data_IF_745830378260
#
_entry.id   IF_745830378260
#
_cell.length_a   1.000
_cell.length_b   1.000
_cell.length_c   1.000
_cell.angle_alpha   90.00
_cell.angle_beta   90.00
_cell.angle_gamma   90.00
#
_symmetry.space_group_name_H-M   'P 1'
#
loop_
_entity.id
_entity.type
_entity.pdbx_description
1 polymer ?
#
# COMPACT_ATOMS: atom_id res chain seq x y z
N UNK A 1 -3.15 -14.81 21.39
CA UNK A 1 -1.98 -13.87 22.24
C UNK A 1 -0.77 -14.00 21.29
N UNK A 2 -0.32 -12.76 21.03
CA UNK A 2 0.86 -12.67 20.68
C UNK A 2 1.94 -12.38 21.86
N UNK A 3 2.43 -13.92 22.32
CA UNK A 3 3.45 -13.84 23.39
C UNK A 3 4.53 -13.79 23.05
N UNK A 4 5.06 -12.44 23.23
CA UNK A 4 6.75 -12.66 23.01
C UNK A 4 7.44 -11.31 22.06
N UNK A 5 6.36 -10.43 21.57
CA UNK A 5 7.07 -9.12 21.05
C UNK A 5 7.47 -8.24 21.76
N UNK A 6 8.03 -7.60 22.31
CA UNK A 6 8.49 -6.83 23.68
C UNK A 6 8.36 -5.41 23.14
N UNK A 7 8.61 -4.50 23.39
CA UNK A 7 8.70 -3.38 22.72
C UNK A 7 10.61 -3.01 22.86
N UNK A 8 11.22 -3.26 23.22
CA UNK A 8 12.59 -3.82 22.61
C UNK A 8 13.15 -4.28 20.93
N UNK A 9 12.19 -5.84 21.05
CA UNK A 9 12.15 -6.32 19.91
C UNK A 9 11.70 -5.13 19.02
N UNK A 10 10.14 -4.53 19.31
CA UNK A 10 10.04 -3.63 18.26
C UNK A 10 11.14 -3.14 17.65
N UNK A 11 11.76 -2.01 18.41
CA UNK A 11 12.63 -0.86 18.82
C UNK A 11 13.83 -1.76 17.48
N UNK A 12 14.02 -3.10 18.12
CA UNK A 12 15.51 -3.27 17.05
C UNK A 12 15.09 -3.40 15.92
N UNK A 13 13.66 -4.08 15.43
CA UNK A 13 13.23 -4.51 14.58
C UNK A 13 13.60 -2.93 13.70
N UNK A 14 12.63 -2.08 13.77
CA UNK A 14 12.94 -0.86 13.00
C UNK A 14 14.03 -0.42 12.70
N UNK A 15 15.32 -0.18 13.77
CA UNK A 15 16.42 0.04 13.66
C UNK A 15 17.21 -0.82 12.44
N UNK A 16 16.84 -2.11 12.41
CA UNK A 16 17.20 -3.04 11.48
C UNK A 16 16.71 -2.30 10.15
N UNK A 17 15.52 -2.31 10.08
CA UNK A 17 14.70 -2.07 8.71
C UNK A 17 15.15 -0.78 8.11
N UNK A 18 15.74 0.14 9.40
CA UNK A 18 16.32 1.66 8.76
C UNK A 18 17.48 1.69 8.01
N UNK A 19 18.58 0.53 8.66
CA UNK A 19 19.67 0.30 8.25
C UNK A 19 19.65 -0.28 6.68
N UNK A 20 18.25 -1.52 6.38
CA UNK A 20 18.49 -1.79 5.46
C UNK A 20 17.90 -1.06 4.25
N UNK A 21 16.84 -0.14 5.02
CA UNK A 21 15.47 0.71 3.89
C UNK A 21 15.36 2.30 4.05
N UNK A 22 16.44 2.70 4.37
CA UNK A 22 16.59 3.90 5.10
C UNK A 22 15.30 5.26 4.48
N UNK A 23 15.39 4.90 2.91
CA UNK A 23 14.31 5.71 2.64
C UNK A 23 13.30 5.29 1.69
N UNK A 24 12.27 4.36 2.38
CA UNK A 24 11.32 3.73 1.55
C UNK A 24 9.98 4.71 0.65
N UNK A 25 9.95 4.58 -0.44
CA UNK A 25 9.00 5.05 -1.25
C UNK A 25 7.83 4.36 -1.96
N UNK A 26 7.10 4.91 -2.15
CA UNK A 26 5.98 4.36 -2.42
C UNK A 26 6.59 3.86 -4.38
N UNK A 27 6.12 2.84 -4.65
CA UNK A 27 6.61 2.50 -6.24
C UNK A 27 5.86 3.19 -6.95
N UNK A 28 4.53 4.05 -6.94
CA UNK A 28 3.58 4.87 -7.72
C UNK A 28 3.71 5.78 -7.97
N UNK A 29 4.37 6.43 -9.12
CA UNK A 29 4.59 7.24 -9.36
C UNK A 29 3.23 8.65 -9.25
N UNK A 30 3.18 9.82 -8.41
CA UNK A 30 2.37 10.42 -8.67
C UNK A 30 2.85 11.81 -7.39
N UNK A 31 2.22 12.80 -7.86
CA UNK A 31 2.22 14.23 -7.86
C UNK A 31 1.62 14.96 -6.81
N UNK A 32 0.01 14.38 -7.01
CA UNK A 32 -0.94 14.81 -6.14
C UNK A 32 -1.78 13.58 -5.51
N UNK A 33 -2.12 14.04 -4.31
CA UNK A 33 -3.30 13.07 -3.47
C UNK A 33 -4.28 12.13 -4.49
N UNK A 34 -4.61 12.93 -5.49
CA UNK A 34 -5.65 12.38 -6.71
C UNK A 34 -4.78 11.49 -7.40
N UNK A 35 -3.70 12.03 -7.79
CA UNK A 35 -2.66 11.09 -9.01
C UNK A 35 -2.70 9.95 -8.15
N UNK A 36 -2.14 9.87 -7.15
CA UNK A 36 -1.80 8.15 -5.83
C UNK A 36 -2.81 7.45 -5.69
N UNK A 37 -4.35 8.21 -5.86
CA UNK A 37 -5.23 7.86 -5.49
C UNK A 37 -5.57 6.59 -6.85
N UNK A 38 -6.09 7.23 -7.59
CA UNK A 38 -5.74 6.49 -9.65
C UNK A 38 -5.44 5.88 -9.74
N UNK A 39 -3.84 5.85 -9.65
CA UNK A 39 -2.90 4.94 -9.35
C UNK A 39 -2.93 3.89 -8.50
N UNK A 40 -3.23 4.03 -7.64
CA UNK A 40 -3.66 2.70 -6.28
C UNK A 40 -4.77 2.17 -6.87
N UNK A 41 -6.00 2.68 -6.85
CA UNK A 41 -7.03 2.00 -7.74
C UNK A 41 -6.41 1.26 -9.44
N UNK A 42 -5.65 1.65 -9.96
CA UNK A 42 -4.81 1.03 -11.09
C UNK A 42 -3.77 -0.32 -11.04
N UNK A 43 -3.39 0.32 -9.58
CA UNK A 43 -2.63 -0.89 -9.02
C UNK A 43 -3.29 -2.43 -8.78
N UNK A 44 -4.73 -2.26 -8.84
CA UNK A 44 -5.04 -3.48 -8.33
C UNK A 44 -5.03 -4.45 -9.21
N UNK A 45 -4.47 -5.70 -8.83
CA UNK A 45 -3.93 -6.61 -9.56
C UNK A 45 -2.90 -6.43 -11.09
N UNK A 46 -2.37 -5.64 -10.89
CA UNK A 46 -1.58 -5.16 -11.47
C UNK A 46 0.10 -4.45 -11.31
N UNK A 47 1.33 -4.57 -11.80
CA UNK A 47 2.48 -4.19 -11.64
C UNK A 47 2.48 -2.75 -11.28
N UNK A 48 3.85 -2.48 -10.45
CA UNK A 48 3.60 -0.73 -10.08
C UNK A 48 4.13 -0.01 -11.76
N UNK A 49 4.96 -1.24 -12.19
CA UNK A 49 5.67 -0.68 -13.65
C UNK A 49 4.76 -0.34 -14.55
N UNK A 50 3.97 -1.59 -14.59
CA UNK A 50 2.37 -1.24 -15.87
C UNK A 50 1.93 0.22 -15.37
N UNK A 51 1.58 0.57 -13.81
CA UNK A 51 0.91 1.48 -13.77
C UNK A 51 1.62 2.79 -14.29
N UNK A 52 2.71 2.93 -13.50
CA UNK A 52 3.58 3.43 -14.20
C UNK A 52 4.08 4.16 -15.69
N UNK A 53 3.43 3.04 -16.54
CA UNK A 53 3.84 3.57 -17.46
C UNK A 53 2.52 3.94 -18.20
N UNK A 54 1.17 3.85 -17.72
CA UNK A 54 0.20 4.39 -18.26
C UNK A 54 -0.15 5.50 -17.96
N UNK A 55 0.20 6.09 -16.25
CA UNK A 55 -0.10 6.82 -15.50
C UNK A 55 0.04 8.36 -16.17
N UNK A 56 1.38 8.74 -16.55
CA UNK A 56 1.83 10.03 -17.56
C UNK A 56 1.00 10.39 -18.79
N UNK A 57 0.12 9.97 -19.23
CA UNK A 57 -0.19 9.99 -20.28
C UNK A 57 -1.74 10.41 -20.19
N UNK A 58 -2.34 9.10 -18.78
CA UNK A 58 -3.49 9.76 -17.87
C UNK A 58 -3.89 11.22 -17.29
N UNK A 59 -2.79 11.13 -16.30
CA UNK A 59 -2.47 12.24 -15.71
C UNK A 59 -2.25 13.85 -16.78
N UNK A 60 -1.87 14.06 -17.79
CA UNK A 60 -1.90 15.10 -18.57
C UNK A 60 -3.35 15.54 -19.28
N UNK A 61 -4.44 14.32 -19.15
CA UNK A 61 -5.14 14.57 -19.84
C UNK A 61 -6.44 14.73 -18.45
N UNK A 62 -6.33 13.67 -17.87
CA UNK A 62 -7.35 14.08 -16.47
C UNK A 62 -6.10 14.92 -15.12
N UNK A 63 -6.62 15.76 -14.85
CA UNK A 63 -5.68 16.59 -14.07
C UNK A 63 -6.41 17.01 -12.55
N UNK A 64 -8.41 16.47 -12.99
CA UNK A 64 -9.22 16.61 -11.77
C UNK A 64 -10.04 16.12 -11.71
N UNK A 65 -10.43 16.30 -10.31
CA UNK A 65 -11.46 14.84 -10.34
C UNK A 65 -12.59 15.32 -11.20
N UNK A 66 -12.93 16.34 -12.00
CA UNK A 66 -14.57 16.79 -12.59
C UNK A 66 -14.04 16.36 -14.08
N UNK A 67 -12.50 16.09 -14.00
CA UNK A 67 -12.17 15.77 -15.80
C UNK A 67 -12.45 13.82 -15.85
N UNK A 68 -11.88 12.98 -14.38
CA UNK A 68 -12.35 11.67 -14.12
C UNK A 68 -14.09 11.83 -14.04
N UNK A 69 -14.66 12.51 -13.63
CA UNK A 69 -16.60 12.65 -13.75
C UNK A 69 -16.85 12.77 -15.07
N UNK A 70 -16.78 13.21 -15.45
CA UNK A 70 -17.05 13.37 -16.67
C UNK A 70 -16.31 13.07 -18.14
N UNK A 71 -15.46 11.48 -17.94
CA UNK A 71 -14.84 11.05 -18.83
C UNK A 71 -15.88 10.08 -19.53
N UNK A 72 -15.52 9.77 -20.96
CA UNK A 72 -15.81 9.25 -21.72
C UNK A 72 -15.48 7.47 -21.38
N UNK A 73 -16.16 6.77 -21.06
CA UNK A 73 -15.86 5.40 -21.04
C UNK A 73 -15.14 4.91 -21.46
N UNK A 74 -15.87 4.96 -22.85
CA UNK A 74 -14.90 3.97 -24.06
C UNK A 74 -13.32 4.46 -24.16
N UNK A 75 -12.82 5.66 -24.05
CA UNK A 75 -11.75 6.52 -23.93
C UNK A 75 -10.86 6.21 -22.96
N UNK A 76 -11.50 6.02 -21.63
CA UNK A 76 -10.80 5.84 -20.49
C UNK A 76 -10.58 4.03 -20.41
N UNK A 77 -11.33 3.56 -20.62
CA UNK A 77 -11.03 2.09 -20.72
C UNK A 77 -9.90 1.80 -21.83
N UNK A 78 -10.06 2.03 -22.73
CA UNK A 78 -9.06 2.22 -23.79
C UNK A 78 -7.99 2.65 -23.41
N UNK A 79 -7.41 3.80 -22.75
CA UNK A 79 -6.28 4.23 -22.09
C UNK A 79 -5.47 3.00 -20.95
N UNK A 80 -6.59 2.75 -20.33
CA UNK A 80 -5.91 2.26 -19.26
C UNK A 80 -5.80 0.49 -19.41
N UNK A 81 -6.20 0.30 -20.81
CA UNK A 81 -6.51 -1.42 -21.38
C UNK A 81 -5.42 -2.03 -20.57
N UNK A 82 -4.28 -1.91 -20.58
CA UNK A 82 -2.93 -2.60 -20.19
C UNK A 82 -2.92 -2.69 -18.76
N UNK A 83 -3.49 -2.06 -17.97
CA UNK A 83 -3.59 -2.40 -16.46
C UNK A 83 -4.50 -3.91 -16.49
N UNK A 84 -4.90 -4.34 -16.94
CA UNK A 84 -5.78 -5.36 -16.82
C UNK A 84 -7.13 -4.65 -16.05
N UNK A 85 -8.32 -5.41 -16.23
CA UNK A 85 -9.85 -5.09 -15.22
C UNK A 85 -9.98 -3.83 -15.10
N UNK A 86 -9.50 -3.75 -16.55
CA UNK A 86 -10.07 -2.04 -17.38
C UNK A 86 -11.24 -1.71 -17.57
N UNK A 87 -12.13 -2.28 -17.84
CA UNK A 87 -13.61 -1.97 -17.96
C UNK A 87 -14.41 -1.52 -16.37
N UNK A 88 -14.11 -2.62 -15.38
CA UNK A 88 -14.12 -2.27 -14.22
C UNK A 88 -13.18 -0.63 -13.29
N UNK A 89 -12.28 -1.06 -13.81
CA UNK A 89 -11.59 0.35 -13.62
C UNK A 89 -11.85 1.81 -13.53
N UNK A 90 -12.14 1.65 -14.98
CA UNK A 90 -12.89 3.04 -15.80
C UNK A 90 -14.00 3.17 -14.99
N UNK A 91 -15.05 2.14 -15.18
CA UNK A 91 -16.14 2.49 -13.96
C UNK A 91 -15.98 3.32 -12.71
N UNK A 92 -14.87 2.45 -12.08
CA UNK A 92 -14.43 2.95 -10.62
C UNK A 92 -14.11 4.37 -10.58
N UNK A 93 -13.34 4.67 -11.56
CA UNK A 93 -12.39 6.05 -11.52
C UNK A 93 -13.62 7.28 -11.80
N UNK A 94 -14.41 7.22 -13.25
CA UNK A 94 -15.65 7.80 -13.26
C UNK A 94 -16.42 8.29 -12.19
N UNK A 95 -17.20 6.65 -11.59
CA UNK A 95 -17.67 6.79 -10.16
C UNK A 95 -16.94 7.90 -8.96
N UNK A 96 -15.91 7.49 -8.63
CA UNK A 96 -14.81 7.88 -7.77
C UNK A 96 -14.34 9.63 -8.27
N UNK A 97 -14.60 10.29 -9.28
CA UNK A 97 -14.32 11.67 -9.71
C UNK A 97 -15.92 11.96 -9.19
N UNK A 98 -16.79 11.07 -9.86
CA UNK A 98 -18.27 12.32 -9.39
C UNK A 98 -18.96 11.83 -7.87
N UNK A 99 -18.05 11.01 -7.27
CA UNK A 99 -18.32 11.38 -5.88
C UNK A 99 -17.41 12.19 -4.84
N UNK A 100 -16.03 12.45 -5.60
CA UNK A 100 -15.42 13.73 -5.35
C UNK A 100 -15.90 14.88 -5.35
N UNK A 101 -16.67 15.19 -6.85
CA UNK A 101 -17.06 16.36 -7.19
C UNK A 101 -17.97 16.69 -6.37
N UNK A 102 -19.05 15.43 -6.10
CA UNK A 102 -20.75 15.95 -5.43
C UNK A 102 -20.20 15.90 -3.82
N UNK A 103 -19.69 15.45 -3.29
CA UNK A 103 -19.51 15.14 -1.75
C UNK A 103 -18.22 16.12 -1.13
N UNK A 104 -17.42 16.19 -1.70
CA UNK A 104 -15.67 16.33 -1.25
C UNK A 104 -15.04 17.65 -2.26
N UNK A 105 -15.81 18.58 -2.96
CA UNK A 105 -15.51 19.81 -3.86
C UNK A 105 -14.51 19.01 -4.92
N UNK A 106 -14.56 18.02 -5.05
CA UNK A 106 -13.53 17.91 -5.66
C UNK A 106 -11.87 17.43 -5.66
N UNK A 107 -11.80 17.11 -4.32
CA UNK A 107 -10.87 17.07 -3.15
C UNK A 107 -10.79 15.47 -2.40
N UNK A 108 -10.21 14.62 -2.39
CA UNK A 108 -9.34 14.15 -1.95
C UNK A 108 -9.54 13.73 -0.09
N UNK A 109 -10.40 13.31 0.38
CA UNK A 109 -10.57 13.47 1.51
C UNK A 109 -9.99 12.44 2.70
N UNK A 110 -9.80 13.05 4.06
CA UNK A 110 -8.63 12.81 4.84
C UNK A 110 -9.07 11.77 5.53
N UNK A 111 -10.00 11.24 5.68
CA UNK A 111 -10.62 10.23 7.26
C UNK A 111 -10.76 8.95 6.34
N UNK A 112 -10.73 7.65 6.87
CA UNK A 112 -10.95 6.68 6.54
C UNK A 112 -12.29 5.98 5.96
N UNK A 113 -12.92 6.87 7.04
CA UNK A 113 -14.59 6.57 6.41
C UNK A 113 -14.89 7.14 5.28
N UNK A 114 -14.61 8.58 5.10
CA UNK A 114 -14.60 8.99 4.13
C UNK A 114 -13.67 8.61 2.34
N UNK A 115 -12.98 7.74 2.75
CA UNK A 115 -11.87 7.30 1.60
C UNK A 115 -12.94 5.95 1.19
N UNK A 116 -13.03 4.93 1.94
CA UNK A 116 -13.95 3.90 1.88
C UNK A 116 -14.95 4.24 1.10
N UNK A 117 -15.80 4.79 1.40
CA UNK A 117 -16.87 5.42 0.29
C UNK A 117 -16.63 5.78 -1.18
N UNK A 118 -15.39 5.90 -1.86
CA UNK A 118 -15.14 5.83 -2.53
C UNK A 118 -15.06 4.64 -3.42
N UNK A 119 -15.49 4.87 -4.92
CA UNK A 119 -15.66 3.64 -5.55
C UNK A 119 -14.11 3.02 -6.25
N UNK A 120 -13.79 1.64 -5.75
CA UNK A 120 -12.83 1.00 -5.86
C UNK A 120 -11.67 1.70 -5.18
N UNK A 121 -11.91 2.15 -3.83
CA UNK A 121 -10.69 2.47 -2.50
C UNK A 121 -11.73 1.57 -1.25
N UNK A 122 -10.70 0.69 -1.38
CA UNK A 122 -10.62 -0.31 0.27
C UNK A 122 -9.35 0.17 0.83
N UNK A 123 -10.40 -0.46 2.32
CA UNK A 123 -8.71 0.22 3.29
C UNK A 123 -7.35 0.15 3.45
N UNK A 124 -6.99 -0.73 2.55
CA UNK A 124 -6.01 -0.91 2.05
C UNK A 124 -5.27 0.32 1.22
N UNK A 125 -5.97 0.99 0.26
CA UNK A 125 -6.03 1.98 -0.62
C UNK A 125 -6.03 3.31 0.33
N UNK A 126 -7.50 3.05 0.84
CA UNK A 126 -7.20 4.19 2.07
C UNK A 126 -5.75 4.74 2.86
N UNK A 127 -5.69 3.53 3.52
CA UNK A 127 -4.18 3.57 4.36
C UNK A 127 -2.82 4.11 3.65
N UNK A 128 -2.67 3.84 1.98
CA UNK A 128 -2.28 4.16 1.43
C UNK A 128 -2.40 5.53 1.27
N UNK A 129 -3.24 6.18 1.09
CA UNK A 129 -3.56 7.92 0.70
C UNK A 129 -3.21 8.63 2.04
N UNK A 130 -3.96 8.28 3.32
CA UNK A 130 -3.11 8.32 4.44
C UNK A 130 -1.90 8.92 5.25
N UNK A 131 -1.61 7.75 5.15
CA UNK A 131 -0.24 7.67 5.52
C UNK A 131 0.34 8.35 4.22
N UNK A 132 0.85 8.62 2.86
CA UNK A 132 1.65 8.92 2.28
C UNK A 132 0.95 10.38 1.44
N UNK A 133 -0.01 11.05 1.69
CA UNK A 133 -0.53 12.40 0.87
C UNK A 133 -1.16 12.80 2.16
N UNK A 134 -1.05 13.06 3.56
CA UNK A 134 -1.66 12.91 4.39
C UNK A 134 -0.79 13.36 5.90
N UNK A 135 0.03 12.48 5.80
CA UNK A 135 1.07 12.25 7.38
C UNK A 135 -0.14 11.79 8.40
N UNK A 136 -0.98 11.14 7.83
CA UNK A 136 -2.10 10.59 8.87
C UNK A 136 -1.26 9.05 9.01
N UNK A 137 -0.78 8.62 10.13
CA UNK A 137 -0.23 6.91 10.55
C UNK A 137 -1.19 5.87 10.34
N UNK A 138 -0.43 5.36 9.45
CA UNK A 138 -1.72 4.44 8.31
C UNK A 138 -0.84 2.89 8.72
N UNK A 139 -0.96 1.68 8.28
CA UNK A 139 -0.27 0.39 8.31
C UNK A 139 -0.89 -0.16 7.14
N UNK A 140 -0.07 -0.08 5.79
CA UNK A 140 -0.41 -0.87 5.00
C UNK A 140 -0.34 -2.36 5.03
N UNK A 141 -1.26 -2.96 4.80
CA UNK A 141 -1.15 -4.64 4.74
C UNK A 141 -1.63 -5.28 3.03
N UNK A 142 -0.46 -5.26 2.56
CA UNK A 142 -0.06 -6.15 1.39
C UNK A 142 0.06 -7.88 1.57
N UNK A 143 0.39 -8.25 0.58
CA UNK A 143 1.02 -9.85 0.50
C UNK A 143 2.30 -9.60 0.74
N UNK A 144 2.57 -9.15 0.82
CA UNK A 144 4.41 -8.98 1.14
C UNK A 144 4.42 -8.24 2.48
N UNK A 145 3.70 -7.48 3.16
CA UNK A 145 3.76 -7.28 4.42
C UNK A 145 2.96 -8.51 5.43
N UNK A 146 2.08 -8.78 5.17
CA UNK A 146 1.23 -10.50 5.83
C UNK A 146 2.17 -11.11 5.77
N UNK A 147 3.31 -11.97 4.86
CA UNK A 147 4.13 -12.72 4.77
C UNK A 147 5.27 -12.63 5.51
N UNK A 148 5.74 -11.49 5.83
CA UNK A 148 6.86 -10.93 6.50
C UNK A 148 6.84 -11.09 8.16
N UNK A 149 4.94 -10.37 8.33
CA UNK A 149 4.52 -10.38 9.99
C UNK A 149 4.44 -11.57 10.62
N UNK A 150 3.81 -12.36 9.31
CA UNK A 150 3.31 -13.43 10.06
C UNK A 150 5.00 -14.46 10.45
N UNK A 151 5.95 -14.41 9.19
CA UNK A 151 7.17 -14.90 9.55
C UNK A 151 8.06 -14.12 10.51
N UNK A 152 7.90 -13.02 10.95
CA UNK A 152 8.69 -12.11 11.80
C UNK A 152 7.84 -12.69 13.00
N UNK A 153 6.93 -13.38 13.17
CA UNK A 153 5.69 -13.60 14.16
C UNK A 153 4.68 -12.05 15.04
N UNK A 154 5.34 -11.25 14.40
CA UNK A 154 4.22 -10.21 14.84
C UNK A 154 2.40 -10.30 14.59
N UNK A 155 1.76 -11.48 13.37
CA UNK A 155 0.88 -11.57 13.12
C UNK A 155 0.94 -13.15 13.02
N UNK A 156 -0.54 -13.59 13.64
CA UNK A 156 -0.58 -15.14 13.95
C UNK A 156 -2.01 -15.04 12.72
N UNK A 157 -2.20 -14.41 11.76
CA UNK A 157 -3.45 -14.34 11.08
C UNK A 157 -3.40 -14.14 9.36
N UNK A 158 -4.37 -14.65 8.60
CA UNK A 158 -4.49 -14.40 6.98
C UNK A 158 -5.21 -13.29 6.59
N UNK A 159 -6.08 -12.82 8.08
CA UNK A 159 -6.87 -11.28 7.79
C UNK A 159 -5.78 -10.63 7.55
N UNK A 160 -5.80 -9.46 6.68
CA UNK A 160 -5.50 -8.19 6.83
C UNK A 160 -5.65 -7.31 7.82
N UNK A 161 -6.83 -6.96 8.19
CA UNK A 161 -7.41 -6.03 9.23
C UNK A 161 -6.70 -6.50 10.17
N UNK A 162 -6.88 -7.53 10.59
CA UNK A 162 -6.12 -8.42 12.07
C UNK A 162 -5.03 -8.41 12.03
N UNK A 163 -4.13 -8.35 10.75
CA UNK A 163 -2.67 -8.18 10.61
C UNK A 163 -2.38 -6.62 10.87
N UNK A 164 -2.99 -5.60 10.34
CA UNK A 164 -3.06 -4.02 10.50
C UNK A 164 -3.14 -4.14 12.00
N UNK A 165 -3.95 -4.70 12.68
CA UNK A 165 -4.12 -3.93 14.15
C UNK A 165 -3.05 -4.87 15.18
N UNK A 166 -2.47 -6.01 14.34
CA UNK A 166 -1.30 -6.52 15.32
C UNK A 166 0.02 -5.78 15.25
N UNK A 167 0.09 -5.23 13.87
CA UNK A 167 1.53 -4.43 13.54
C UNK A 167 1.18 -3.03 14.29
N UNK A 168 -0.29 -2.47 14.50
CA UNK A 168 -0.16 -1.20 15.37
C UNK A 168 -0.07 -1.06 16.75
N UNK A 169 -0.25 -2.68 17.35
CA UNK A 169 -0.06 -2.85 18.48
C UNK A 169 1.52 -3.04 18.97
N UNK A 170 2.26 -3.11 17.76
CA UNK A 170 3.96 -3.26 17.78
C UNK A 170 4.56 -2.38 17.64
N UNK A 171 4.15 -1.77 16.79
CA UNK A 171 5.09 -0.59 16.09
C UNK A 171 4.32 0.90 16.65
N UNK A 172 5.59 1.30 17.28
CA UNK A 172 5.14 3.29 17.70
C UNK A 172 3.96 4.19 16.47
N UNK A 173 3.35 4.51 16.91
CA UNK A 173 2.33 5.35 15.79
C UNK A 173 2.92 5.87 14.87
N UNK A 174 3.98 6.89 15.54
CA UNK A 174 5.05 7.46 14.14
C UNK A 174 5.59 6.92 13.42
N UNK A 175 6.12 5.38 13.54
CA UNK A 175 6.44 4.29 12.62
C UNK A 175 5.47 3.41 11.84
N UNK A 176 4.05 4.05 11.59
CA UNK A 176 3.31 2.96 10.96
C UNK A 176 3.59 3.16 9.30
N UNK A 177 3.28 3.99 8.86
CA UNK A 177 3.42 4.44 7.35
C UNK A 177 4.78 4.18 6.67
N UNK A 178 5.88 4.05 7.47
CA UNK A 178 6.92 3.82 7.42
C UNK A 178 7.62 2.42 7.04
N UNK A 179 7.45 2.07 8.70
CA UNK A 179 7.65 0.76 9.21
C UNK A 179 7.22 -0.57 7.98
N UNK A 180 5.49 0.15 7.80
CA UNK A 180 5.10 -1.24 6.93
C UNK A 180 5.23 -0.95 5.68
N UNK A 181 5.94 0.17 4.83
CA UNK A 181 7.09 0.26 3.90
C UNK A 181 7.96 -0.98 3.66
N UNK A 182 9.20 -0.73 4.70
CA UNK A 182 10.14 -1.11 5.01
C UNK A 182 9.54 -2.44 5.12
N UNK A 183 8.57 -3.21 5.64
CA UNK A 183 8.20 -4.21 5.65
C UNK A 183 7.89 -5.30 4.51
N UNK A 184 7.27 -4.01 3.48
CA UNK A 184 7.20 -4.00 2.14
C UNK A 184 7.74 -4.70 1.28
N UNK A 185 8.80 -3.74 0.94
CA UNK A 185 10.25 -3.49 0.52
C UNK A 185 10.94 -4.96 1.01
N UNK A 186 11.32 -5.10 2.24
CA UNK A 186 12.03 -6.28 2.74
C UNK A 186 11.25 -7.05 2.20
N UNK A 187 10.00 -7.61 2.42
CA UNK A 187 9.19 -8.81 1.64
C UNK A 187 9.43 -8.85 0.05
N UNK A 188 9.72 -7.86 -0.81
CA UNK A 188 9.79 -8.06 -2.19
C UNK A 188 11.47 -8.58 -2.65
N UNK A 189 11.99 -7.96 -1.74
CA UNK A 189 13.76 -8.06 -2.08
C UNK A 189 14.23 -9.08 -1.38
N UNK A 190 14.04 -9.43 -0.17
CA UNK A 190 15.05 -9.99 0.97
C UNK A 190 13.88 -11.64 0.69
N UNK A 191 12.94 -10.94 1.62
CA UNK A 191 11.67 -12.38 2.68
C UNK A 191 10.73 -12.60 1.81
N UNK A 192 11.33 -13.28 0.40
CA UNK A 192 10.79 -13.76 -1.15
C UNK A 192 9.61 -14.92 -0.77
N UNK A 193 8.65 -15.14 -1.07
CA UNK A 193 7.79 -15.88 -0.88
C UNK A 193 8.52 -17.55 -1.63
N UNK A 194 8.59 -17.71 -2.32
CA UNK A 194 9.55 -18.99 -3.03
C UNK A 194 10.98 -19.36 -2.41
N UNK A 195 11.46 -18.17 -2.38
CA UNK A 195 12.93 -18.47 -2.22
C UNK A 195 13.85 -17.29 -1.37
N UNK A 196 13.14 -17.10 -0.27
CA UNK A 196 13.76 -16.01 1.13
C UNK A 196 15.35 -16.17 0.79
N UNK A 197 15.97 -14.65 0.79
CA UNK A 197 17.56 -14.55 0.93
C UNK A 197 17.94 -14.49 2.39
N UNK A 198 17.72 -15.61 3.44
CA UNK A 198 17.52 -15.72 4.72
C UNK A 198 19.32 -15.07 5.12
N UNK A 199 19.95 -15.98 4.58
CA UNK A 199 21.80 -15.72 4.65
C UNK A 199 21.92 -14.08 4.26
N UNK A 200 21.15 -13.02 4.12
CA UNK A 200 21.32 -11.69 3.57
C UNK A 200 20.23 -10.74 4.36
N UNK A 201 19.48 -11.52 5.09
CA UNK A 201 18.27 -11.09 5.92
C UNK A 201 19.10 -10.61 7.58
N UNK A 202 19.03 -8.78 7.47
CA UNK A 202 19.67 -8.42 8.78
C UNK A 202 18.20 -8.62 9.71
N UNK A 203 17.72 -8.95 9.35
CA UNK A 203 16.47 -9.87 10.77
C UNK A 203 16.40 -11.05 11.17
N UNK A 204 17.50 -11.85 10.17
CA UNK A 204 17.95 -13.37 10.87
C UNK A 204 17.37 -13.95 12.45
N UNK A 205 18.51 -13.14 13.07
CA UNK A 205 18.55 -13.11 14.66
C UNK A 205 17.05 -12.89 15.19
N UNK A 206 15.86 -12.06 14.69
CA UNK A 206 14.89 -11.84 14.95
C UNK A 206 13.90 -12.56 14.39
N UNK A 207 13.88 -13.85 13.50
CA UNK A 207 13.11 -14.14 12.78
C UNK A 207 12.83 -15.84 13.78
N UNK A 208 11.82 -15.89 14.01
CA UNK A 208 11.37 -17.33 14.84
C UNK A 208 10.16 -18.32 13.94
N UNK A 209 10.70 -17.81 12.35
CA UNK A 209 9.93 -18.86 11.40
C UNK A 209 10.98 -20.22 11.06
N UNK A 210 10.33 -20.98 11.36
CA UNK A 210 11.23 -22.54 11.53
C UNK A 210 11.39 -22.83 9.63
N UNK A 211 11.10 -22.15 8.87
CA UNK A 211 11.56 -22.35 7.37
C UNK A 211 12.62 -21.70 6.41
N UNK A 212 13.04 -20.65 7.53
CA UNK A 212 14.19 -20.27 7.59
C UNK A 212 15.45 -20.55 7.24
N UNK A 213 15.91 -20.28 6.04
CA UNK A 213 17.02 -21.18 5.49
C UNK A 213 18.45 -20.86 6.31
N UNK A 214 19.26 -21.57 7.35
CA UNK A 214 20.65 -21.28 7.57
C UNK A 214 21.76 -20.12 7.47
N UNK A 215 22.14 -19.09 8.02
CA UNK A 215 22.67 -18.38 7.39
C UNK A 215 24.16 -18.76 7.06
#
# INVERSE_FOLDING_TARGET
MITGFSVDMASRLLKLLNEEIPNPKVALHSATPLQLLVATILSAQCTDARVNQVTPGLFARYRTAQDYASADPAVLEKEIRSTGFYKAKARNLIRCGQVLVSRFEGQVPRTMDDLITLPGVGRKTANVILGNCFGVPAVVVDTHVKRVAQRLGLADTDDPEKIEIALQRVLPKASWTRGSHQLLLHGRHVCRARAPQCQACRLYALCPWEGKRPA
#
